data_IF_897332967604
#
_entry.id   IF_897332967604
#
_cell.length_a   1.000
_cell.length_b   1.000
_cell.length_c   1.000
_cell.angle_alpha   90.00
_cell.angle_beta   90.00
_cell.angle_gamma   90.00
#
_symmetry.space_group_name_H-M   'P 1'
#
loop_
_entity.id
_entity.type
_entity.pdbx_description
1 polymer ?
#
# COMPACT_ATOMS: atom_id res chain seq x y z
N UNK A 1 -19.49 -4.06 -12.85
CA UNK A 1 -18.75 -4.44 -12.45
C UNK A 1 -18.68 -4.38 -10.98
N UNK A 2 -18.44 -5.14 -10.22
CA UNK A 2 -18.35 -5.05 -8.57
C UNK A 2 -17.56 -4.51 -8.33
N UNK A 3 -17.72 -3.40 -6.89
CA UNK A 3 -17.02 -3.05 -6.65
C UNK A 3 -15.47 -3.77 -5.77
N UNK A 4 -14.36 -3.07 -6.04
CA UNK A 4 -13.02 -3.93 -5.83
C UNK A 4 -13.14 -3.78 -4.15
N UNK A 5 -13.16 -4.84 -3.41
CA UNK A 5 -12.42 -4.97 -2.10
C UNK A 5 -11.31 -4.96 -1.39
N UNK A 6 -10.89 -4.84 -0.55
CA UNK A 6 -9.34 -4.67 -0.17
C UNK A 6 -9.34 -6.35 -0.17
N UNK A 7 -9.85 -7.62 -0.15
CA UNK A 7 -9.73 -8.68 -0.42
C UNK A 7 -9.45 -9.07 -1.54
N UNK A 8 -10.18 -8.67 -2.48
CA UNK A 8 -9.95 -8.64 -4.07
C UNK A 8 -8.39 -8.55 -4.10
N UNK A 9 -8.44 -7.09 -4.20
CA UNK A 9 -6.88 -6.72 -4.10
C UNK A 9 -5.61 -6.86 -3.77
N UNK A 10 -5.87 -7.23 -2.37
CA UNK A 10 -4.86 -8.20 -1.73
C UNK A 10 -4.40 -9.60 -2.22
N UNK A 11 -5.58 -10.47 -3.11
CA UNK A 11 -5.47 -11.35 -3.55
C UNK A 11 -4.76 -11.75 -4.63
N UNK A 12 -5.27 -10.35 -5.41
CA UNK A 12 -4.38 -9.97 -6.84
C UNK A 12 -3.20 -9.78 -6.55
N UNK A 13 -2.61 -9.09 -5.93
CA UNK A 13 -1.00 -9.01 -5.30
C UNK A 13 -0.73 -10.45 -5.59
N UNK A 14 -1.38 -11.30 -4.31
CA UNK A 14 -0.76 -12.02 -3.94
C UNK A 14 -0.52 -12.57 -5.81
N UNK A 15 -0.92 -13.11 -6.22
CA UNK A 15 -1.56 -14.14 -7.45
C UNK A 15 -0.16 -13.41 -8.42
N UNK A 16 0.02 -12.47 -8.26
CA UNK A 16 0.87 -11.54 -9.54
C UNK A 16 2.46 -11.57 -9.40
N UNK A 17 2.59 -11.21 -7.78
CA UNK A 17 3.49 -11.17 -7.57
C UNK A 17 4.63 -11.79 -5.88
N UNK A 18 3.47 -12.59 -5.48
CA UNK A 18 4.00 -13.80 -4.71
C UNK A 18 4.92 -14.14 -4.89
N UNK A 19 5.43 -14.99 -5.15
CA UNK A 19 6.44 -16.12 -5.46
C UNK A 19 7.60 -15.18 -5.72
N UNK A 20 7.79 -14.24 -6.93
CA UNK A 20 9.53 -13.44 -7.03
C UNK A 20 9.76 -12.41 -5.89
N UNK A 21 8.68 -12.00 -4.73
CA UNK A 21 8.73 -11.30 -3.84
C UNK A 21 9.38 -12.02 -2.58
N UNK A 22 9.15 -13.56 -2.40
CA UNK A 22 8.82 -13.89 -1.54
C UNK A 22 10.43 -14.89 -1.10
N UNK A 23 10.96 -14.86 -3.09
CA UNK A 23 12.28 -15.64 -3.14
C UNK A 23 13.07 -14.27 -2.54
N UNK A 24 12.89 -12.57 -2.63
CA UNK A 24 13.26 -11.87 -2.20
C UNK A 24 13.72 -11.57 -0.76
N UNK A 25 12.84 -12.24 -0.03
CA UNK A 25 12.27 -12.30 1.18
C UNK A 25 12.15 -11.11 1.96
N UNK A 26 11.41 -10.87 3.18
CA UNK A 26 10.65 -9.90 3.95
C UNK A 26 11.52 -8.63 4.09
N UNK A 27 12.84 -8.75 4.61
CA UNK A 27 13.52 -7.36 4.53
C UNK A 27 14.00 -7.06 3.40
N UNK A 28 14.34 -7.84 2.24
CA UNK A 28 14.36 -7.29 0.40
C UNK A 28 13.07 -6.32 0.16
N UNK A 29 11.76 -7.02 0.49
CA UNK A 29 10.76 -6.71 0.46
C UNK A 29 10.30 -5.36 1.19
N UNK A 30 11.21 -5.60 2.14
CA UNK A 30 10.61 -3.82 3.18
C UNK A 30 11.48 -2.79 2.67
N UNK A 31 12.74 -3.11 2.39
CA UNK A 31 13.34 -1.94 1.73
C UNK A 31 12.50 -1.55 0.28
N UNK A 32 12.32 -2.04 -0.64
CA UNK A 32 11.34 -1.76 -1.41
C UNK A 32 9.90 -0.58 -1.02
N UNK A 33 9.32 -1.54 -0.22
CA UNK A 33 8.18 -0.71 0.21
C UNK A 33 8.57 0.50 1.00
N UNK A 34 9.98 0.64 1.23
CA UNK A 34 10.58 2.27 2.01
C UNK A 34 10.78 2.79 1.14
N UNK A 35 11.33 2.49 -0.36
CA UNK A 35 11.60 3.00 -1.46
C UNK A 35 10.32 3.60 -1.86
N UNK A 36 9.34 2.95 -2.19
CA UNK A 36 7.76 3.91 -2.91
C UNK A 36 7.18 4.60 -1.53
N UNK A 37 7.33 4.51 -0.28
CA UNK A 37 7.06 5.26 1.06
C UNK A 37 7.42 7.03 0.21
N UNK A 38 9.20 6.97 0.18
CA UNK A 38 9.95 8.17 -0.31
C UNK A 38 9.48 8.47 -1.77
N UNK A 39 9.07 7.33 -2.37
CA UNK A 39 8.63 8.27 -3.96
C UNK A 39 6.98 9.02 -4.11
N UNK A 40 6.26 8.24 -2.85
CA UNK A 40 5.21 9.00 -2.40
C UNK A 40 5.23 10.07 -1.71
N UNK A 41 5.94 10.28 -0.64
CA UNK A 41 6.79 11.93 -0.09
C UNK A 41 7.01 12.72 -0.97
N UNK A 42 7.80 12.04 -1.81
CA UNK A 42 8.71 13.45 -3.42
C UNK A 42 7.43 13.70 -3.72
N UNK A 43 6.01 13.05 -3.89
CA UNK A 43 5.08 12.95 -5.36
C UNK A 43 4.10 14.25 -4.23
N UNK A 44 4.29 13.77 -3.10
CA UNK A 44 2.86 15.01 -2.23
C UNK A 44 3.74 16.33 -1.82
N UNK A 45 5.01 16.40 -2.03
CA UNK A 45 5.45 17.36 -2.14
C UNK A 45 5.61 18.54 -2.91
N UNK A 46 5.36 17.25 -4.50
CA UNK A 46 5.59 18.45 -5.71
C UNK A 46 4.39 18.78 -5.70
N UNK A 47 3.32 17.77 -5.65
CA UNK A 47 1.77 18.37 -5.47
C UNK A 47 1.54 19.29 -4.89
N UNK A 48 1.99 20.08 -3.61
CA UNK A 48 1.58 21.04 -3.17
C UNK A 48 2.44 22.49 -3.09
N UNK A 49 2.78 22.01 -4.74
CA UNK A 49 3.49 23.51 -5.53
C UNK A 49 2.26 24.29 -6.19
N UNK A 50 2.38 25.47 -6.02
CA UNK A 50 1.04 26.29 -6.77
C UNK A 50 1.71 25.34 -8.63
N UNK A 51 2.40 24.83 -8.60
CA UNK A 51 2.73 24.57 -10.52
C UNK A 51 2.43 23.23 -10.38
N UNK A 52 1.81 22.71 -10.15
CA UNK A 52 1.61 20.96 -10.05
C UNK A 52 0.80 21.13 -11.01
N UNK A 53 0.94 19.91 -12.17
CA UNK A 53 0.44 19.26 -13.43
C UNK A 53 -0.21 18.97 -12.79
N UNK A 54 -0.99 18.22 -13.78
CA UNK A 54 -1.88 16.80 -13.95
C UNK A 54 -1.10 15.58 -14.36
N UNK A 55 0.03 15.79 -15.05
CA UNK A 55 0.96 14.62 -14.46
C UNK A 55 1.83 14.29 -13.08
N UNK A 56 2.05 15.96 -12.44
CA UNK A 56 2.32 15.34 -11.19
C UNK A 56 0.98 14.84 -9.84
N UNK A 57 -0.22 15.04 -10.61
CA UNK A 57 -1.26 14.47 -9.80
C UNK A 57 -1.40 12.94 -10.29
N UNK A 58 -1.38 12.88 -11.42
CA UNK A 58 -1.25 11.06 -11.96
C UNK A 58 0.06 10.11 -10.88
N UNK A 59 0.98 10.75 -11.19
CA UNK A 59 1.90 10.64 -10.25
C UNK A 59 1.91 10.28 -9.08
N UNK A 60 1.21 11.30 -8.27
CA UNK A 60 0.57 10.89 -7.08
C UNK A 60 -0.17 9.61 -6.84
N UNK A 61 -1.13 9.82 -7.28
CA UNK A 61 -2.14 8.61 -7.57
C UNK A 61 -1.57 6.96 -7.69
N UNK A 62 -0.40 6.91 -8.37
CA UNK A 62 0.29 5.91 -8.82
C UNK A 62 1.41 5.54 -7.61
N UNK A 63 1.82 6.32 -7.32
CA UNK A 63 2.40 6.23 -5.97
C UNK A 63 1.56 5.48 -4.56
N UNK A 64 0.47 6.61 -4.38
CA UNK A 64 -0.73 5.84 -3.39
C UNK A 64 -0.84 4.16 -3.76
N UNK A 65 -1.32 3.92 -5.02
CA UNK A 65 -1.49 2.48 -5.28
C UNK A 65 -0.51 1.55 -4.99
N UNK A 66 1.30 1.86 -5.15
CA UNK A 66 2.18 1.29 -5.24
C UNK A 66 2.64 1.06 -3.50
N UNK A 67 2.39 1.96 -2.93
CA UNK A 67 2.66 2.17 -1.41
C UNK A 67 1.11 0.35 -0.93
N UNK A 68 -0.05 1.13 -1.26
CA UNK A 68 -0.69 0.04 -1.05
C UNK A 68 -0.44 -1.34 -1.54
N UNK A 69 0.34 -1.25 -2.92
CA UNK A 69 0.55 -2.42 -3.57
C UNK A 69 1.51 -3.70 -2.40
N UNK A 70 2.65 -2.73 -2.04
CA UNK A 70 3.91 -3.10 -1.39
C UNK A 70 3.78 -3.88 0.09
N UNK A 71 2.46 -2.44 0.78
CA UNK A 71 1.86 -3.33 1.83
C UNK A 71 1.51 -4.28 1.80
N UNK A 72 0.59 -4.52 1.05
CA UNK A 72 -0.35 -6.04 0.35
C UNK A 72 0.49 -7.35 0.36
N UNK A 73 1.60 -7.14 -0.86
CA UNK A 73 2.77 -7.90 -0.57
C UNK A 73 3.76 -8.53 0.65
N UNK A 74 3.95 -7.80 1.46
CA UNK A 74 4.46 -7.71 3.19
C UNK A 74 3.64 -8.38 3.93
N UNK A 75 2.01 -7.94 3.67
CA UNK A 75 0.73 -8.75 4.43
C UNK A 75 0.76 -10.25 3.62
N UNK A 76 0.66 -10.40 2.55
CA UNK A 76 1.06 -11.79 2.04
C UNK A 76 1.89 -12.83 2.82
N UNK A 77 3.24 -12.17 2.52
CA UNK A 77 4.55 -12.66 3.60
C UNK A 77 4.30 -13.26 4.79
N UNK A 78 3.76 -12.64 5.11
CA UNK A 78 3.56 -13.09 6.41
C UNK A 78 1.95 -13.55 6.99
N UNK A 79 1.44 -13.96 6.19
CA UNK A 79 -0.11 -14.37 6.37
C UNK A 79 -1.28 -13.85 7.12
N UNK A 80 -1.07 -11.99 6.67
CA UNK A 80 -2.62 -11.27 6.99
C UNK A 80 -3.14 -10.90 6.21
N UNK A 81 -4.66 -11.19 6.48
CA UNK A 81 -5.64 -10.52 5.65
C UNK A 81 -5.63 -8.86 6.24
N UNK A 82 -5.58 -8.32 5.19
CA UNK A 82 -5.70 -6.47 5.37
C UNK A 82 -6.69 -6.11 6.11
N UNK A 83 -8.11 -6.57 5.37
CA UNK A 83 -9.36 -6.14 5.39
C UNK A 83 -10.24 -6.96 6.80
N UNK A 84 -9.74 -8.09 6.96
CA UNK A 84 -10.11 -8.04 8.60
C UNK A 84 -9.04 -7.41 9.64
N UNK A 85 -7.94 -7.47 9.42
CA UNK A 85 -6.99 -6.26 10.46
C UNK A 85 -7.88 -4.93 10.40
N UNK A 86 -7.99 -4.24 8.97
CA UNK A 86 -8.07 -2.87 9.37
C UNK A 86 -9.70 -2.66 9.88
N UNK A 87 -10.86 -3.73 9.85
CA UNK A 87 -12.31 -3.92 10.13
C UNK A 87 -12.22 -4.38 11.88
N UNK A 88 -11.17 -4.80 12.27
CA UNK A 88 -11.19 -5.16 13.58
C UNK A 88 -10.24 -4.32 14.41
N UNK A 89 -9.38 -3.44 14.19
CA UNK A 89 -8.92 -2.14 14.50
C UNK A 89 -9.99 -0.93 14.61
N UNK A 90 -10.20 -0.80 13.35
CA UNK A 90 -10.52 0.79 13.01
C UNK A 90 -12.53 0.80 12.98
N UNK A 91 -13.05 -0.61 12.61
CA UNK A 91 -14.63 -0.35 12.62
C UNK A 91 -15.23 -1.30 13.91
N UNK A 92 -14.85 -2.41 13.99
CA UNK A 92 -14.97 -3.25 14.83
C UNK A 92 -14.88 -2.85 16.58
N UNK A 93 -13.99 -2.72 16.99
CA UNK A 93 -13.44 -2.32 18.03
C UNK A 93 -12.73 -0.77 18.03
N UNK A 94 -13.15 0.15 17.71
CA UNK A 94 -12.30 1.66 17.54
C UNK A 94 -11.40 2.22 18.45
N UNK A 95 -10.27 1.64 18.07
CA UNK A 95 -9.44 1.81 19.70
C UNK A 95 -9.42 3.53 19.35
N UNK A 96 -9.14 4.47 20.11
CA UNK A 96 -9.34 5.60 20.60
C UNK A 96 -7.67 5.75 19.62
N UNK A 97 -7.77 6.56 18.58
CA UNK A 97 -6.69 7.26 17.94
C UNK A 97 -5.37 6.19 17.16
N UNK A 98 -4.74 6.78 16.17
CA UNK A 98 -3.44 6.26 15.77
C UNK A 98 -2.63 6.36 17.30
N UNK A 99 -1.70 4.83 17.67
CA UNK A 99 -0.86 5.40 18.45
C UNK A 99 0.47 6.41 18.40
N UNK A 100 0.31 7.56 18.65
CA UNK A 100 1.36 8.06 18.55
C UNK A 100 2.73 7.98 19.05
#
# INVERSE_FOLDING_TARGET
MSDLSFKEFQEFIRRKYYNHDSERGIDGTFMWFMEEVGELASALRTCQSSQATVEDRQNLEEEFADVVGWLSTLANMNGIDLETAVRNKYVVHPKSGFKS
#
